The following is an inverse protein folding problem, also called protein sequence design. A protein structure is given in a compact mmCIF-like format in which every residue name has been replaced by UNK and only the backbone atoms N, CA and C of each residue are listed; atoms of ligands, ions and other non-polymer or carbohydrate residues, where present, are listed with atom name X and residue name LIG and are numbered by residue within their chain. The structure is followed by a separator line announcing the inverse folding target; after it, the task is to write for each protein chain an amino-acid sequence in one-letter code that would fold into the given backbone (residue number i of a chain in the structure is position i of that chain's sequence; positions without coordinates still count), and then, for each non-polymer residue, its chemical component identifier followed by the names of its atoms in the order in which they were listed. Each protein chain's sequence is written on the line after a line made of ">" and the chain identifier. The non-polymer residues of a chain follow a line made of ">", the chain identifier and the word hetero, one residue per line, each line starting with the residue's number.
data_IF_609212981241
#
_entry.id   IF_609212981241
#
_cell.length_a   1.000
_cell.length_b   1.000
_cell.length_c   1.000
_cell.angle_alpha   90.00
_cell.angle_beta   90.00
_cell.angle_gamma   90.00
#
_symmetry.space_group_name_H-M   'P 1'
#
loop_
_entity.id
_entity.type
_entity.pdbx_description
1 polymer ?
#
# COMPACT_ATOMS: atom_id res chain seq x y z
N UNK A 1 82.51 42.55 60.79
CA UNK A 1 82.19 43.49 59.91
C UNK A 1 82.95 43.97 58.82
N UNK A 2 83.12 42.97 57.63
CA UNK A 2 83.17 43.57 56.19
C UNK A 2 82.54 43.27 55.09
N UNK A 3 82.07 43.83 54.62
CA UNK A 3 81.21 43.79 53.72
C UNK A 3 81.86 43.75 52.43
N UNK A 4 81.64 42.59 51.38
CA UNK A 4 82.61 42.47 49.91
C UNK A 4 81.98 42.97 48.94
N UNK A 5 82.04 44.56 48.66
CA UNK A 5 81.26 45.16 47.58
C UNK A 5 81.83 44.16 46.20
N UNK A 6 81.08 43.47 45.21
CA UNK A 6 81.90 42.84 44.32
C UNK A 6 80.83 43.99 43.02
N UNK A 7 81.54 44.82 42.54
CA UNK A 7 81.48 45.93 41.42
C UNK A 7 81.29 44.96 40.43
N UNK A 8 80.00 45.12 39.47
CA UNK A 8 79.04 43.89 38.40
C UNK A 8 80.34 45.09 37.12
N UNK A 9 81.01 44.48 36.55
CA UNK A 9 81.42 45.28 35.29
C UNK A 9 80.96 44.75 34.52
N UNK A 10 80.02 46.00 33.76
CA UNK A 10 79.35 46.10 32.71
C UNK A 10 80.34 45.75 31.23
N UNK A 11 79.76 44.82 31.10
CA UNK A 11 80.55 44.52 29.17
C UNK A 11 80.35 45.33 28.70
N UNK A 12 81.51 46.12 27.71
CA UNK A 12 81.41 47.05 26.57
C UNK A 12 80.16 46.23 25.82
N UNK A 13 79.59 47.42 25.23
CA UNK A 13 78.17 46.51 24.29
C UNK A 13 79.26 46.79 23.10
N UNK A 14 78.96 45.49 22.27
CA UNK A 14 79.64 45.38 20.95
C UNK A 14 79.25 46.08 19.99
N UNK A 15 79.54 46.52 18.89
CA UNK A 15 79.24 47.88 17.25
C UNK A 15 77.80 46.95 17.28
N UNK A 16 76.83 47.20 16.61
CA UNK A 16 75.51 47.24 16.58
C UNK A 16 75.47 46.34 15.29
N UNK A 17 75.08 44.70 15.06
CA UNK A 17 75.62 44.12 13.98
C UNK A 17 74.41 44.86 12.82
N UNK A 18 75.35 45.33 11.56
CA UNK A 18 74.70 45.61 10.43
C UNK A 18 74.72 44.37 10.00
N UNK A 19 73.01 44.15 9.00
CA UNK A 19 72.52 43.20 8.18
C UNK A 19 73.56 43.33 7.09
N UNK A 20 73.57 42.08 7.06
CA UNK A 20 75.02 41.62 5.33
C UNK A 20 73.85 41.91 4.58
N UNK A 21 74.04 42.51 2.87
CA UNK A 21 73.20 42.38 1.70
C UNK A 21 73.25 41.10 1.37
N UNK A 22 71.64 40.15 1.40
CA UNK A 22 71.70 39.00 0.85
C UNK A 22 70.62 39.30 -0.04
N UNK A 23 71.07 38.62 -1.39
CA UNK A 23 70.11 38.49 -2.23
C UNK A 23 68.78 38.15 -2.24
N UNK A 24 67.60 38.64 -2.71
CA UNK A 24 66.12 37.76 -2.49
C UNK A 24 66.23 36.71 -2.82
N UNK A 25 65.27 35.45 -1.76
CA UNK A 25 65.26 34.16 -2.56
C UNK A 25 64.17 34.16 -3.33
N UNK A 26 64.09 33.31 -4.54
CA UNK A 26 62.71 32.88 -4.53
C UNK A 26 61.67 32.22 -4.04
N UNK A 27 60.61 33.33 -4.31
CA UNK A 27 59.25 32.37 -3.53
C UNK A 27 59.00 31.20 -3.52
N UNK A 28 59.28 30.13 -2.36
CA UNK A 28 58.83 28.81 -2.66
C UNK A 28 57.21 28.36 -2.70
N UNK A 29 56.89 27.76 -3.71
CA UNK A 29 55.49 27.24 -3.59
C UNK A 29 55.23 25.63 -3.09
N UNK A 30 54.77 25.65 -2.02
CA UNK A 30 54.64 25.00 -1.06
C UNK A 30 52.86 24.21 -1.63
N UNK A 31 53.03 22.71 -2.37
CA UNK A 31 51.95 21.92 -2.11
C UNK A 31 50.85 22.16 -1.31
N UNK A 32 49.41 22.33 -1.22
CA UNK A 32 48.31 22.43 -0.80
C UNK A 32 48.30 21.01 0.30
N UNK A 33 48.52 20.91 1.69
CA UNK A 33 48.34 19.47 2.07
C UNK A 33 47.67 18.94 2.04
N UNK A 34 47.75 17.71 1.98
CA UNK A 34 47.36 16.83 1.50
C UNK A 34 45.72 16.39 2.99
N UNK A 35 44.64 15.67 1.88
CA UNK A 35 43.89 15.81 2.86
C UNK A 35 43.42 14.74 3.60
N UNK A 36 43.65 14.98 5.31
CA UNK A 36 43.77 13.62 6.05
C UNK A 36 42.78 12.25 5.79
N UNK A 37 43.60 11.11 6.18
CA UNK A 37 43.04 9.81 6.55
C UNK A 37 41.65 9.65 6.98
N UNK A 38 41.52 10.44 7.99
CA UNK A 38 39.79 10.34 8.54
C UNK A 38 38.66 10.39 7.66
N UNK A 39 39.25 11.72 7.00
CA UNK A 39 38.29 12.29 6.11
C UNK A 39 37.77 10.80 4.96
N UNK A 40 38.79 10.45 4.29
CA UNK A 40 38.32 8.97 3.62
C UNK A 40 37.54 7.94 4.30
N UNK A 41 37.70 7.73 5.47
CA UNK A 41 37.48 6.97 6.49
C UNK A 41 35.73 6.75 6.61
N UNK A 42 35.52 8.18 7.04
CA UNK A 42 34.23 9.58 7.23
C UNK A 42 32.92 8.84 5.89
N UNK A 43 33.86 9.15 4.69
CA UNK A 43 33.15 9.07 3.64
C UNK A 43 32.63 8.03 3.17
N UNK A 44 33.26 7.41 3.35
CA UNK A 44 33.42 5.25 3.47
C UNK A 44 32.23 5.11 4.19
N UNK A 45 32.12 5.44 5.64
CA UNK A 45 31.42 5.03 6.10
C UNK A 45 29.91 5.56 6.14
N UNK A 46 29.53 7.13 5.39
CA UNK A 46 28.76 7.97 4.85
C UNK A 46 28.38 7.21 4.00
N UNK A 47 29.14 6.59 2.86
CA UNK A 47 28.33 6.01 1.85
C UNK A 47 27.75 4.64 2.16
N UNK A 48 28.47 3.72 2.72
CA UNK A 48 27.97 2.49 3.42
C UNK A 48 26.11 2.43 4.19
N UNK A 49 26.46 3.50 4.94
CA UNK A 49 25.18 4.05 6.19
C UNK A 49 24.11 4.61 4.40
N UNK A 50 24.71 5.05 3.63
CA UNK A 50 22.97 5.39 2.56
C UNK A 50 22.78 4.17 1.79
N UNK A 51 24.13 3.30 1.74
CA UNK A 51 23.86 1.90 0.39
C UNK A 51 22.99 1.11 1.47
N UNK A 52 23.31 1.12 2.61
CA UNK A 52 21.87 0.11 3.58
C UNK A 52 21.04 0.53 3.78
N UNK A 53 20.79 2.01 4.01
CA UNK A 53 19.47 2.68 4.21
C UNK A 53 18.42 2.49 2.94
N UNK A 54 19.54 2.71 1.81
CA UNK A 54 18.53 2.38 0.17
C UNK A 54 18.05 1.24 0.79
N UNK A 55 18.90 0.58 0.56
CA UNK A 55 18.60 -1.64 0.45
C UNK A 55 17.65 -1.78 1.48
N UNK A 56 17.98 -1.26 2.64
CA UNK A 56 17.00 -1.61 4.11
C UNK A 56 15.11 -0.99 3.33
N UNK A 57 15.10 0.91 2.65
CA UNK A 57 13.70 0.85 2.24
C UNK A 57 13.27 -0.20 0.78
N UNK A 58 14.15 -0.80 0.11
CA UNK A 58 13.46 -1.52 -1.14
C UNK A 58 13.25 -2.83 -0.06
N UNK A 59 14.38 -3.45 0.82
CA UNK A 59 13.55 -4.78 1.09
C UNK A 59 12.36 -4.37 2.14
N UNK A 60 12.12 -3.27 1.91
CA UNK A 60 11.27 -2.96 3.79
C UNK A 60 9.85 -3.57 2.71
N UNK A 61 9.33 -4.72 3.96
CA UNK A 61 7.88 -5.37 3.54
C UNK A 61 6.80 -4.04 3.80
N UNK A 62 6.08 -3.47 2.05
CA UNK A 62 5.47 -2.53 1.97
C UNK A 62 3.89 -2.99 3.24
N UNK A 63 3.69 -2.54 3.97
CA UNK A 63 2.48 -2.74 4.83
C UNK A 63 1.55 -2.83 4.00
N UNK A 64 0.95 -3.84 4.46
CA UNK A 64 -0.80 -4.53 3.24
C UNK A 64 -1.19 -2.89 3.39
N UNK A 65 -1.15 -2.18 2.00
CA UNK A 65 -2.20 -1.04 1.90
C UNK A 65 -3.91 -1.40 2.79
N UNK A 66 -3.88 -0.08 3.21
CA UNK A 66 -5.74 -0.20 3.70
C UNK A 66 -6.60 -0.86 2.29
N UNK A 67 -7.33 -1.87 2.47
CA UNK A 67 -8.68 -2.16 2.33
C UNK A 67 -9.02 -1.46 1.00
N UNK A 68 -8.63 -1.50 -0.22
CA UNK A 68 -9.44 -0.42 -1.46
C UNK A 68 -10.84 -0.41 -0.64
N UNK A 69 -11.68 0.74 -1.45
CA UNK A 69 -12.66 1.15 -0.81
C UNK A 69 -13.28 0.07 -1.74
N UNK A 70 -14.02 -0.91 -0.71
CA UNK A 70 -15.53 -1.44 -1.46
C UNK A 70 -15.95 -0.97 -2.35
N UNK A 71 -15.90 -1.33 -3.90
CA UNK A 71 -16.93 -1.41 -4.76
C UNK A 71 -17.54 -2.47 -4.69
N UNK A 72 -18.44 -2.60 -4.36
CA UNK A 72 -19.11 -3.99 -4.09
C UNK A 72 -20.31 -3.99 -5.36
N UNK A 73 -20.77 -2.95 -6.03
CA UNK A 73 -20.91 -3.21 -7.67
C UNK A 73 -20.08 -3.94 -8.24
N UNK A 74 -18.94 -3.22 -8.42
CA UNK A 74 -17.78 -3.70 -9.69
C UNK A 74 -17.45 -5.15 -9.42
N UNK A 75 -17.57 -5.55 -7.52
CA UNK A 75 -17.20 -7.08 -7.27
C UNK A 75 -17.97 -7.74 -7.97
N UNK A 76 -19.13 -7.31 -7.22
CA UNK A 76 -20.75 -8.23 -7.41
C UNK A 76 -20.96 -8.45 -9.44
N UNK A 77 -20.60 -7.88 -10.11
CA UNK A 77 -20.45 -7.55 -11.55
C UNK A 77 -19.20 -8.50 -12.03
N UNK A 78 -17.96 -8.07 -11.80
CA UNK A 78 -17.46 -8.71 -12.51
C UNK A 78 -17.33 -10.28 -11.78
N UNK A 79 -18.09 -10.86 -10.31
CA UNK A 79 -18.04 -12.04 -10.06
C UNK A 79 -19.60 -12.92 -10.78
N UNK A 80 -20.34 -12.09 -11.35
CA UNK A 80 -21.34 -12.51 -12.41
C UNK A 80 -21.06 -12.50 -13.91
N UNK A 81 -20.31 -11.91 -14.33
CA UNK A 81 -19.63 -11.63 -15.76
C UNK A 81 -18.68 -13.06 -15.91
N UNK A 82 -17.89 -13.51 -14.86
CA UNK A 82 -17.11 -14.58 -14.57
C UNK A 82 -17.85 -16.07 -15.03
N UNK A 83 -19.14 -16.02 -13.89
CA UNK A 83 -20.09 -16.67 -13.87
C UNK A 83 -20.34 -17.15 -14.73
N UNK A 84 -20.95 -16.25 -15.89
CA UNK A 84 -21.94 -16.29 -16.88
C UNK A 84 -20.97 -17.66 -18.39
N UNK A 85 -20.16 -17.46 -18.77
CA UNK A 85 -19.28 -18.23 -19.45
C UNK A 85 -19.52 -19.41 -18.65
N UNK A 86 -19.40 -20.11 -17.33
CA UNK A 86 -19.26 -21.31 -16.43
C UNK A 86 -20.69 -21.93 -16.75
N UNK A 87 -21.83 -21.34 -16.43
CA UNK A 87 -23.07 -21.17 -16.52
C UNK A 87 -23.76 -22.52 -17.61
N UNK A 88 -22.81 -22.29 -18.68
CA UNK A 88 -23.06 -23.55 -20.07
C UNK A 88 -22.67 -24.95 -19.41
N UNK A 89 -21.64 -25.12 -18.52
CA UNK A 89 -21.02 -26.28 -18.18
C UNK A 89 -21.20 -27.02 -16.98
N UNK A 90 -21.51 -26.02 -16.11
CA UNK A 90 -22.34 -26.37 -14.74
C UNK A 90 -23.47 -27.02 -14.51
N UNK A 91 -24.23 -27.70 -13.03
CA UNK A 91 -25.23 -27.69 -13.00
C UNK A 91 -25.65 -26.30 -12.51
N UNK A 92 -27.13 -26.88 -13.04
CA UNK A 92 -28.26 -25.34 -12.78
C UNK A 92 -28.16 -25.05 -11.34
N UNK A 93 -28.42 -25.98 -10.71
CA UNK A 93 -28.15 -25.85 -9.15
C UNK A 93 -26.90 -25.41 -8.70
N UNK A 94 -26.13 -25.70 -9.20
CA UNK A 94 -25.18 -24.98 -8.94
C UNK A 94 -24.72 -23.21 -9.32
N UNK A 95 -24.64 -23.02 -10.28
CA UNK A 95 -24.96 -21.92 -11.19
C UNK A 95 -25.76 -21.20 -10.15
N UNK A 96 -27.16 -21.25 -9.76
CA UNK A 96 -27.85 -20.68 -8.75
C UNK A 96 -27.83 -20.38 -7.53
N UNK A 97 -26.92 -21.02 -6.87
CA UNK A 97 -26.24 -21.06 -5.78
C UNK A 97 -25.08 -20.13 -5.46
N UNK A 98 -24.21 -20.28 -6.66
CA UNK A 98 -22.83 -18.93 -7.17
C UNK A 98 -23.89 -17.52 -6.90
N UNK A 99 -25.17 -17.49 -8.32
CA UNK A 99 -25.33 -16.21 -8.49
C UNK A 99 -26.23 -15.65 -7.30
N UNK A 100 -26.81 -16.47 -5.96
CA UNK A 100 -27.34 -16.19 -5.31
C UNK A 100 -26.25 -15.80 -3.79
N UNK A 101 -25.36 -16.45 -3.54
CA UNK A 101 -24.10 -16.24 -2.45
C UNK A 101 -23.60 -14.75 -3.22
N UNK A 102 -23.01 -14.45 -4.48
CA UNK A 102 -22.82 -13.36 -4.63
C UNK A 102 -23.56 -11.91 -4.97
N UNK A 103 -25.25 -12.00 -4.88
CA UNK A 103 -26.17 -11.18 -4.79
C UNK A 103 -26.30 -11.08 -3.30
N UNK A 104 -26.18 -12.03 -2.20
CA UNK A 104 -26.33 -11.83 -1.07
C UNK A 104 -25.28 -11.07 -0.45
N UNK A 105 -23.90 -11.82 -0.83
CA UNK A 105 -22.82 -10.77 -0.40
C UNK A 105 -22.83 -9.44 -0.82
N UNK A 106 -23.05 -8.88 -2.03
CA UNK A 106 -23.74 -7.60 -2.76
C UNK A 106 -24.43 -6.90 -1.86
N UNK A 107 -25.47 -7.40 -1.28
CA UNK A 107 -26.41 -6.88 -0.71
C UNK A 107 -25.97 -6.69 0.81
N UNK A 108 -25.21 -7.33 1.31
CA UNK A 108 -24.31 -7.65 2.72
C UNK A 108 -23.68 -6.09 2.83
N UNK A 109 -22.87 -5.74 1.51
CA UNK A 109 -22.09 -4.62 1.49
C UNK A 109 -22.17 -3.78 0.91
N UNK A 110 -22.98 -3.48 0.18
CA UNK A 110 -23.74 -2.17 -0.70
C UNK A 110 -24.84 -1.75 0.33
N UNK A 111 -26.29 -3.05 1.11
CA UNK A 111 -27.34 -2.18 1.82
C UNK A 111 -26.98 -2.40 3.61
N UNK A 112 -25.71 -3.08 3.56
CA UNK A 112 -25.79 -3.49 4.89
C UNK A 112 -26.74 -4.46 5.53
N UNK A 113 -27.02 -5.33 4.42
CA UNK A 113 -28.31 -6.35 5.14
C UNK A 113 -27.54 -7.95 5.08
N UNK A 114 -28.11 -8.36 6.45
CA UNK A 114 -27.23 -9.90 6.68
C UNK A 114 -28.09 -10.83 5.48
N UNK A 115 -27.73 -10.48 4.92
CA UNK A 115 -28.84 -11.69 3.48
C UNK A 115 -27.63 -13.17 3.53
N UNK A 116 -26.38 -13.19 3.49
CA UNK A 116 -26.04 -14.22 3.70
C UNK A 116 -26.41 -15.20 5.34
N UNK A 117 -26.67 -14.56 6.08
CA UNK A 117 -27.18 -15.34 7.53
C UNK A 117 -29.00 -15.35 7.53
N UNK A 118 -29.38 -14.73 6.08
CA UNK A 118 -30.85 -15.52 6.19
C UNK A 118 -31.63 -16.04 5.24
N UNK A 119 -32.30 -16.69 5.27
CA UNK A 119 -33.15 -17.01 3.93
C UNK A 119 -34.07 -16.37 3.33
N UNK A 120 -33.93 -16.59 1.97
CA UNK A 120 -34.97 -15.53 0.89
C UNK A 120 -36.01 -14.96 1.22
N UNK A 121 -37.22 -16.02 2.17
CA UNK A 121 -37.90 -15.95 3.31
C UNK A 121 -38.07 -14.27 3.60
N UNK A 122 -36.78 -14.49 4.44
CA UNK A 122 -36.84 -13.38 5.50
C UNK A 122 -35.66 -12.42 4.99
N UNK A 123 -35.60 -12.06 3.87
CA UNK A 123 -35.02 -10.97 3.71
C UNK A 123 -35.87 -10.32 2.47
N UNK A 124 -36.85 -10.99 1.55
CA UNK A 124 -37.91 -10.11 0.68
C UNK A 124 -39.57 -10.28 1.74
N UNK A 125 -40.09 -11.18 2.19
CA UNK A 125 -41.62 -10.94 2.77
C UNK A 125 -41.41 -10.87 3.86
N UNK A 126 -40.37 -10.14 5.22
CA UNK A 126 -40.67 -10.36 6.61
C UNK A 126 -40.90 -8.56 6.10
N UNK A 127 -41.60 -8.01 7.61
CA UNK A 127 -41.49 -7.01 7.85
C UNK A 127 -40.80 -6.44 8.86
N UNK A 128 -40.57 -7.30 9.41
CA UNK A 128 -40.05 -6.92 11.30
C UNK A 128 -37.93 -6.29 10.68
N UNK A 129 -37.67 -6.64 9.40
CA UNK A 129 -36.66 -5.72 9.34
C UNK A 129 -36.72 -4.63 8.93
N UNK A 130 -35.77 -3.82 8.88
CA UNK A 130 -36.19 -2.17 8.16
C UNK A 130 -36.27 -2.53 6.65
N UNK A 131 -37.02 -1.86 6.51
CA UNK A 131 -37.94 -2.10 5.41
C UNK A 131 -36.28 -2.32 4.03
N UNK A 132 -36.41 -3.60 3.55
CA UNK A 132 -36.02 -3.86 2.51
C UNK A 132 -36.00 -2.60 1.62
N UNK A 133 -35.37 -1.65 1.17
CA UNK A 133 -35.61 -0.63 0.23
C UNK A 133 -36.08 -0.93 -0.62
N UNK A 134 -37.40 -0.27 -1.29
CA UNK A 134 -37.59 -0.26 -2.92
C UNK A 134 -36.85 -0.91 -4.11
N UNK A 135 -35.62 -0.37 -3.84
CA UNK A 135 -34.48 -0.97 -4.76
C UNK A 135 -34.36 -1.87 -4.89
N UNK A 136 -34.27 -2.54 -3.03
CA UNK A 136 -33.93 -4.45 -3.25
C UNK A 136 -35.29 -5.42 -3.39
N UNK A 137 -36.65 -4.86 -3.49
CA UNK A 137 -37.62 -5.30 -3.54
C UNK A 137 -37.54 -5.84 -5.12
N UNK A 138 -36.76 -5.59 -6.12
CA UNK A 138 -36.57 -5.16 -7.34
C UNK A 138 -35.81 -6.67 -7.32
N UNK A 139 -35.23 -6.87 -6.77
CA UNK A 139 -34.50 -8.49 -6.69
C UNK A 139 -36.12 -9.03 -6.05
N UNK A 140 -36.47 -9.52 -5.62
CA UNK A 140 -37.67 -10.41 -5.20
C UNK A 140 -38.06 -11.52 -6.67
N UNK A 141 -38.10 -10.95 -7.46
CA UNK A 141 -38.41 -12.05 -8.69
C UNK A 141 -37.21 -12.84 -9.16
N UNK A 142 -35.92 -12.49 -8.87
CA UNK A 142 -34.68 -13.22 -9.27
C UNK A 142 -34.54 -13.74 -8.25
N UNK A 143 -35.13 -13.62 -6.70
CA UNK A 143 -34.39 -14.73 -5.75
C UNK A 143 -35.67 -15.59 -5.73
N UNK A 144 -36.77 -15.54 -6.39
CA UNK A 144 -37.71 -16.30 -6.33
C UNK A 144 -37.21 -17.42 -8.03
N UNK A 145 -36.52 -17.18 -8.47
CA UNK A 145 -36.02 -18.05 -9.91
C UNK A 145 -34.59 -18.44 -9.19
N UNK A 146 -33.91 -18.29 -8.55
CA UNK A 146 -33.05 -19.01 -8.35
C UNK A 146 -33.23 -19.95 -7.11
N UNK A 147 -34.05 -19.79 -6.12
CA UNK A 147 -34.64 -20.86 -5.25
C UNK A 147 -35.25 -21.93 -5.57
N UNK A 148 -36.15 -21.50 -7.46
CA UNK A 148 -36.59 -22.75 -8.18
C UNK A 148 -35.30 -23.63 -8.64
N UNK A 149 -34.48 -22.57 -8.97
CA UNK A 149 -33.30 -23.30 -9.83
C UNK A 149 -32.51 -24.33 -8.57
N UNK A 150 -32.74 -23.79 -7.56
CA UNK A 150 -31.54 -24.58 -6.46
C UNK A 150 -32.15 -25.88 -5.65
N UNK A 151 -33.74 -25.55 -6.09
CA UNK A 151 -34.05 -26.48 -4.89
C UNK A 151 -35.90 -27.10 -6.05
N UNK A 152 -36.34 -27.14 -6.82
CA UNK A 152 -37.06 -27.31 -7.59
C UNK A 152 -36.89 -29.09 -8.17
N UNK A 153 -37.93 -29.74 -8.11
CA UNK A 153 -38.14 -31.45 -7.83
C UNK A 153 -37.37 -31.65 -9.75
N UNK A 154 -37.51 -31.02 -10.90
CA UNK A 154 -37.70 -30.72 -11.62
C UNK A 154 -36.07 -30.69 -12.61
N UNK A 155 -35.36 -31.39 -13.15
CA UNK A 155 -33.64 -30.96 -13.92
C UNK A 155 -33.76 -29.47 -14.38
N UNK A 156 -33.36 -28.84 -13.81
CA UNK A 156 -33.07 -27.07 -14.36
C UNK A 156 -32.87 -27.22 -16.00
N UNK A 157 -33.07 -26.67 -16.22
CA UNK A 157 -31.80 -26.66 -17.74
C UNK A 157 -31.05 -25.49 -17.53
N UNK A 158 -29.94 -25.56 -18.30
CA UNK A 158 -28.65 -24.62 -18.67
C UNK A 158 -29.09 -23.49 -19.15
N UNK A 159 -29.62 -23.76 -20.07
CA UNK A 159 -30.29 -22.46 -20.42
C UNK A 159 -30.96 -21.43 -19.67
N UNK A 160 -31.68 -22.33 -18.75
CA UNK A 160 -32.59 -21.80 -17.38
C UNK A 160 -31.57 -20.78 -16.38
N UNK A 161 -30.68 -21.69 -15.84
CA UNK A 161 -29.40 -20.81 -15.32
C UNK A 161 -28.54 -20.01 -16.13
N UNK A 162 -28.11 -19.58 -17.26
CA UNK A 162 -27.73 -18.84 -18.15
C UNK A 162 -28.47 -17.43 -17.99
N UNK A 163 -30.36 -17.70 -17.80
CA UNK A 163 -30.71 -16.70 -18.20
C UNK A 163 -31.12 -15.71 -16.64
N UNK A 164 -30.88 -16.55 -15.81
CA UNK A 164 -30.65 -16.48 -13.85
C UNK A 164 -29.50 -14.99 -14.60
N UNK A 165 -28.57 -15.41 -14.84
CA UNK A 165 -27.06 -14.76 -14.76
C UNK A 165 -27.14 -13.05 -15.52
N UNK A 166 -27.97 -13.54 -16.58
CA UNK A 166 -28.24 -12.61 -17.66
C UNK A 166 -29.18 -11.37 -17.25
N UNK A 167 -30.33 -11.86 -16.07
CA UNK A 167 -31.05 -11.24 -15.32
C UNK A 167 -30.36 -10.15 -14.31
N UNK A 168 -29.66 -11.11 -13.55
CA UNK A 168 -28.44 -10.87 -12.41
C UNK A 168 -28.01 -10.09 -12.78
N UNK A 169 -27.07 -9.70 -14.36
CA UNK A 169 -26.16 -8.71 -14.45
C UNK A 169 -26.84 -7.16 -14.83
N UNK A 170 -28.25 -7.59 -15.57
CA UNK A 170 -29.25 -6.55 -15.63
C UNK A 170 -29.60 -5.63 -14.75
N UNK A 171 -30.18 -6.23 -13.46
CA UNK A 171 -30.48 -5.99 -12.50
C UNK A 171 -29.44 -5.25 -11.83
N UNK A 172 -27.80 -5.86 -11.45
CA UNK A 172 -27.19 -4.94 -11.08
C UNK A 172 -26.61 -3.98 -11.85
N UNK A 173 -26.65 -3.70 -12.79
CA UNK A 173 -26.53 -2.47 -14.16
C UNK A 173 -27.58 -1.56 -13.73
N UNK A 174 -28.75 -1.98 -14.00
CA UNK A 174 -29.74 -0.68 -12.92
C UNK A 174 -29.54 -0.21 -11.78
N UNK A 175 -28.66 -1.07 -11.09
CA UNK A 175 -28.43 -0.43 -9.96
C UNK A 175 -27.01 0.36 -9.57
N UNK A 176 -26.20 0.19 -10.67
CA UNK A 176 -24.99 1.25 -10.80
C UNK A 176 -25.00 2.29 -10.08
N UNK A 177 -24.45 2.69 -8.97
CA UNK A 177 -23.97 4.35 -8.43
C UNK A 177 -24.06 5.29 -9.20
#
# INVERSE_FOLDING_TARGET
>A
MMNLWLAQAQAPAGPPLQPLPHPDLPQVFLPPAPVPVWVYLLAALLLVALLTLVLWLLLRPRQPSPPAPKKPWSIAMNALKNLLPQAASQPPGQTSAEVSEILRRYFFDRYNIPAPFRTTREIFESTETPPASPRLMKYASLAALWDELSFAPVPSSSQAAQALVEKAIGYLEEDRP
#
